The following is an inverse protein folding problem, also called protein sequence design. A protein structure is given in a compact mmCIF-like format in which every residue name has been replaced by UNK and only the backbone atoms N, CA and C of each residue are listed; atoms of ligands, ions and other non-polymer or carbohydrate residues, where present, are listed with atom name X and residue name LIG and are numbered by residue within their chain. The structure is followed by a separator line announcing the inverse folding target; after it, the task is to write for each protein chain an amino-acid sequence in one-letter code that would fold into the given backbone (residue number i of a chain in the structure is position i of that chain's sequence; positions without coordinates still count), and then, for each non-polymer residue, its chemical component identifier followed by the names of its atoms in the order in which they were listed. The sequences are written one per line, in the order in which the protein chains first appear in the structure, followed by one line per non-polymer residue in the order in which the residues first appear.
data_IF_758485466955
#
_entry.id   IF_758485466955
#
_cell.length_a   1.000
_cell.length_b   1.000
_cell.length_c   1.000
_cell.angle_alpha   90.00
_cell.angle_beta   90.00
_cell.angle_gamma   90.00
#
_symmetry.space_group_name_H-M   'P 1'
#
loop_
_entity.id
_entity.type
_entity.pdbx_description
1 polymer ?
#
# COMPACT_ATOMS: atom_id res chain seq x y z
N UNK A 1 -16.45 -14.14 16.93
CA UNK A 1 -15.90 -13.12 17.35
C UNK A 1 -17.56 -12.48 16.82
N UNK A 2 -17.79 -11.30 17.60
CA UNK A 2 -19.24 -10.42 17.65
C UNK A 2 -19.25 -10.21 16.00
N UNK A 3 -20.19 -10.19 14.79
CA UNK A 3 -20.25 -9.54 13.70
C UNK A 3 -20.45 -8.16 13.95
N UNK A 4 -20.94 -7.62 14.63
CA UNK A 4 -21.45 -6.79 15.33
C UNK A 4 -20.58 -5.23 15.60
N UNK A 5 -20.49 -4.02 14.84
CA UNK A 5 -19.51 -3.08 15.49
C UNK A 5 -20.10 -2.52 17.08
N UNK A 6 -19.18 -2.79 17.72
CA UNK A 6 -19.74 -1.91 19.42
C UNK A 6 -19.66 -0.24 18.66
N UNK A 7 -20.46 0.27 19.86
CA UNK A 7 -20.63 1.64 20.08
C UNK A 7 -19.49 2.66 19.47
N UNK A 8 -18.27 2.23 20.34
CA UNK A 8 -16.64 3.15 20.12
C UNK A 8 -16.31 2.89 18.64
N UNK A 9 -16.86 1.65 17.36
CA UNK A 9 -16.60 1.61 16.61
C UNK A 9 -17.34 2.50 15.54
N UNK A 10 -18.70 2.27 16.31
CA UNK A 10 -19.63 2.94 15.10
C UNK A 10 -19.57 4.59 15.04
N UNK A 11 -18.99 4.98 16.40
CA UNK A 11 -18.81 6.36 16.62
C UNK A 11 -17.12 7.01 16.11
N UNK A 12 -16.64 5.63 15.90
CA UNK A 12 -14.86 6.07 15.21
C UNK A 12 -15.16 6.54 13.87
N UNK A 13 -15.92 5.13 13.26
CA UNK A 13 -16.38 5.48 11.52
C UNK A 13 -17.22 5.79 11.17
N UNK A 14 -18.32 6.68 12.01
CA UNK A 14 -19.14 7.06 11.41
C UNK A 14 -19.67 7.24 10.06
N UNK A 15 -18.30 8.29 9.74
CA UNK A 15 -17.99 9.16 8.46
C UNK A 15 -18.18 8.14 7.08
N UNK A 16 -17.55 7.13 7.79
CA UNK A 16 -17.41 6.21 6.40
C UNK A 16 -18.86 5.10 6.49
N UNK A 17 -19.57 4.24 8.00
CA UNK A 17 -20.88 4.15 7.66
C UNK A 17 -21.79 4.87 7.36
N UNK A 18 -21.72 5.74 7.47
CA UNK A 18 -22.77 7.11 6.48
C UNK A 18 -22.89 6.63 5.25
N UNK A 19 -21.90 6.27 4.60
CA UNK A 19 -22.21 6.44 2.68
C UNK A 19 -22.68 5.00 2.61
N UNK A 20 -23.44 5.18 1.34
CA UNK A 20 -24.38 3.90 1.64
C UNK A 20 -23.88 2.57 0.80
N UNK A 21 -23.01 3.11 -0.07
CA UNK A 21 -22.14 1.45 -0.26
C UNK A 21 -20.75 1.18 0.70
N UNK A 22 -20.83 1.85 1.77
CA UNK A 22 -19.90 0.90 2.68
C UNK A 22 -20.90 0.45 4.13
N UNK A 23 -22.18 1.52 4.65
CA UNK A 23 -22.98 1.13 5.94
C UNK A 23 -22.04 0.36 6.87
N UNK A 24 -22.39 -0.66 7.88
CA UNK A 24 -22.21 -1.36 8.87
C UNK A 24 -21.65 -2.65 8.53
N UNK A 25 -21.93 -2.85 7.47
CA UNK A 25 -21.62 -4.50 6.78
C UNK A 25 -20.15 -4.03 6.11
N UNK A 26 -20.32 -3.03 5.30
CA UNK A 26 -18.67 -2.71 4.52
C UNK A 26 -17.42 -2.31 6.11
N UNK A 27 -18.19 -1.42 6.75
CA UNK A 27 -17.31 -1.38 7.78
C UNK A 27 -16.49 -2.96 8.53
N UNK A 28 -17.29 -4.05 8.67
CA UNK A 28 -17.24 -5.08 9.33
C UNK A 28 -16.20 -5.69 8.09
N UNK A 29 -16.13 -5.73 6.81
CA UNK A 29 -15.58 -6.64 6.27
C UNK A 29 -14.20 -5.72 6.26
N UNK A 30 -14.36 -4.23 6.63
CA UNK A 30 -12.67 -3.65 6.38
C UNK A 30 -12.10 -4.15 8.26
N UNK A 31 -12.87 -4.85 8.94
CA UNK A 31 -12.28 -4.60 10.09
C UNK A 31 -11.47 -6.37 10.40
N UNK A 32 -12.32 -6.75 9.11
CA UNK A 32 -11.90 -8.30 8.86
C UNK A 32 -10.87 -8.95 8.08
N UNK A 33 -11.17 -8.09 7.18
CA UNK A 33 -9.58 -7.70 5.90
C UNK A 33 -8.04 -7.72 6.66
N UNK A 34 -7.10 -9.04 6.21
CA UNK A 34 -5.60 -9.04 6.15
C UNK A 34 -4.77 -8.30 5.05
N UNK A 35 -4.52 -6.75 5.24
CA UNK A 35 -3.60 -6.59 4.23
C UNK A 35 -1.73 -6.60 4.84
N UNK A 36 -1.08 -7.30 3.65
CA UNK A 36 0.43 -7.36 3.88
C UNK A 36 0.52 -6.09 2.81
N UNK A 37 1.88 -5.20 3.40
CA UNK A 37 2.47 -3.79 3.27
C UNK A 37 3.55 -4.19 2.94
N UNK A 38 4.67 -4.27 1.88
CA UNK A 38 6.23 -4.30 1.41
C UNK A 38 6.60 -3.28 1.26
N UNK A 39 7.22 -2.60 2.31
CA UNK A 39 8.10 -1.00 2.22
C UNK A 39 7.55 -0.29 2.68
N UNK A 40 8.09 0.14 3.83
CA UNK A 40 7.62 0.88 4.47
C UNK A 40 8.62 2.54 4.40
N UNK A 41 8.23 2.61 2.91
CA UNK A 41 8.93 4.00 2.66
C UNK A 41 7.43 5.21 2.41
N UNK A 42 8.17 6.15 1.40
CA UNK A 42 7.29 7.21 0.63
C UNK A 42 5.68 6.60 0.77
N UNK A 43 5.30 5.60 0.00
CA UNK A 43 4.37 4.80 -0.26
C UNK A 43 3.76 4.48 0.75
N UNK A 44 4.76 3.29 1.43
CA UNK A 44 4.04 2.73 2.52
C UNK A 44 3.50 3.19 3.71
N UNK A 45 4.05 4.43 4.30
CA UNK A 45 3.78 5.02 5.27
C UNK A 45 2.34 5.30 4.70
N UNK A 46 1.70 6.61 3.56
CA UNK A 46 0.56 6.90 3.79
C UNK A 46 -0.36 5.62 3.53
N UNK A 47 -0.24 4.74 2.86
CA UNK A 47 -0.88 4.05 2.73
C UNK A 47 -1.12 2.75 3.84
N UNK A 48 -0.25 2.62 4.63
CA UNK A 48 0.06 1.80 6.12
C UNK A 48 -1.53 2.88 7.01
N UNK A 49 -0.92 3.78 6.87
CA UNK A 49 -1.92 5.32 7.73
C UNK A 49 -3.53 5.21 7.35
N UNK A 50 -4.00 5.78 6.33
CA UNK A 50 -4.98 5.22 5.49
C UNK A 50 -6.42 3.97 5.76
N UNK A 51 -5.12 2.72 5.96
CA UNK A 51 -5.59 1.82 6.11
C UNK A 51 -6.11 1.65 7.30
N UNK A 52 -4.89 1.80 8.31
CA UNK A 52 -5.61 1.60 9.71
C UNK A 52 -6.81 2.51 10.14
N UNK A 53 -6.82 4.36 9.70
CA UNK A 53 -7.53 4.92 9.78
C UNK A 53 -8.99 4.97 9.32
N UNK A 54 -8.84 3.76 8.23
CA UNK A 54 -10.18 3.31 7.36
C UNK A 54 -10.62 1.99 9.01
N UNK A 55 -9.91 1.44 9.71
CA UNK A 55 -10.03 0.40 10.33
C UNK A 55 -9.56 -0.97 10.55
N UNK A 56 -9.07 -1.07 9.01
CA UNK A 56 -8.16 -2.55 8.65
C UNK A 56 -8.13 -3.29 10.13
N UNK A 57 -8.51 -4.50 10.03
CA UNK A 57 -8.45 -5.68 11.00
C UNK A 57 -6.77 -5.95 11.25
N UNK A 58 -6.19 -6.44 10.42
CA UNK A 58 -4.64 -6.53 10.77
C UNK A 58 -4.18 -6.08 8.96
N UNK A 59 -2.68 -5.61 9.79
CA UNK A 59 -2.06 -5.02 8.79
C UNK A 59 -0.33 -5.83 9.03
N UNK A 60 0.01 -6.51 8.23
CA UNK A 60 1.40 -7.04 8.29
C UNK A 60 2.55 -5.51 7.36
N UNK A 61 3.33 -5.02 8.03
CA UNK A 61 4.48 -4.43 7.36
C UNK A 61 5.60 -4.73 7.33
N UNK A 62 6.74 -5.03 6.26
CA UNK A 62 7.46 -5.11 6.20
C UNK A 62 8.77 -4.36 5.62
N UNK A 63 9.51 -4.15 6.39
CA UNK A 63 11.17 -3.30 6.19
C UNK A 63 11.64 -4.05 6.76
N UNK A 64 13.26 -3.80 6.29
CA UNK A 64 14.69 -3.81 6.95
C UNK A 64 15.26 -2.97 7.46
N UNK A 65 14.94 -1.67 7.30
CA UNK A 65 15.39 -0.45 7.27
C UNK A 65 15.26 0.06 8.30
N UNK A 66 16.44 1.03 8.64
CA UNK A 66 16.32 2.00 9.45
C UNK A 66 16.08 3.79 9.28
N UNK A 67 15.18 4.46 10.19
CA UNK A 67 14.64 5.46 9.26
C UNK A 67 15.98 7.05 8.98
N UNK A 68 16.12 7.27 7.92
CA UNK A 68 17.32 8.32 7.73
C UNK A 68 16.73 9.32 8.05
N UNK A 69 17.48 10.78 7.67
CA UNK A 69 17.30 11.78 7.82
C UNK A 69 16.28 12.58 6.19
N UNK A 70 17.07 11.51 5.07
CA UNK A 70 16.57 11.93 4.45
C UNK A 70 15.56 11.59 3.37
N UNK A 71 14.51 10.80 4.55
CA UNK A 71 13.28 10.08 4.26
C UNK A 71 12.37 10.96 4.96
N UNK A 72 12.30 11.80 5.52
CA UNK A 72 11.16 12.62 6.66
C UNK A 72 10.31 13.58 5.77
N UNK A 73 11.24 14.07 4.72
CA UNK A 73 10.42 15.25 3.39
C UNK A 73 9.14 13.75 2.93
N UNK A 74 9.66 12.58 2.79
CA UNK A 74 8.20 11.99 2.16
C UNK A 74 7.74 10.67 2.96
N UNK A 75 8.53 10.20 4.27
CA UNK A 75 7.55 9.13 4.94
C UNK A 75 7.19 9.78 5.95
N UNK A 76 5.73 9.77 6.17
CA UNK A 76 4.76 10.84 6.65
C UNK A 76 4.41 10.06 8.13
N UNK A 77 5.01 8.62 8.62
CA UNK A 77 4.89 7.91 10.03
C UNK A 77 6.38 8.71 10.33
N UNK A 78 7.30 9.10 10.38
CA UNK A 78 8.66 9.34 10.90
C UNK A 78 8.96 10.97 11.09
N UNK A 79 9.48 11.05 11.99
CA UNK A 79 10.11 12.45 12.52
C UNK A 79 12.01 12.30 12.60
N UNK A 80 12.47 13.58 13.17
CA UNK A 80 13.81 13.29 13.05
C UNK A 80 13.89 12.44 14.26
N UNK A 81 12.98 12.34 15.46
CA UNK A 81 13.55 12.06 16.59
C UNK A 81 13.64 10.54 16.24
N UNK A 82 12.95 10.21 14.93
CA UNK A 82 12.84 7.99 14.80
C UNK A 82 14.67 7.88 14.01
N UNK A 83 15.64 8.41 13.45
CA UNK A 83 16.96 8.45 12.76
C UNK A 83 17.49 7.41 13.49
N UNK A 84 18.10 6.86 12.54
CA UNK A 84 18.62 5.27 13.39
C UNK A 84 17.86 4.15 13.87
N UNK A 85 16.30 4.70 13.88
CA UNK A 85 15.31 3.32 14.51
C UNK A 85 14.77 2.74 13.05
N UNK A 86 14.63 1.30 13.48
CA UNK A 86 14.12 0.63 12.40
C UNK A 86 12.68 1.17 12.13
N UNK A 87 12.35 1.28 10.83
CA UNK A 87 10.94 1.92 10.23
C UNK A 87 9.72 0.94 10.82
N UNK A 88 9.84 -0.30 10.58
CA UNK A 88 8.38 -1.04 10.85
C UNK A 88 8.42 -1.08 12.73
N UNK A 89 9.05 -0.95 13.25
CA UNK A 89 9.17 -0.67 15.01
C UNK A 89 8.36 0.62 15.45
N UNK A 90 8.97 1.54 14.52
CA UNK A 90 8.43 2.71 14.83
C UNK A 90 7.11 2.97 14.15
N UNK A 91 6.93 2.56 12.74
CA UNK A 91 5.59 2.51 12.37
C UNK A 91 3.94 1.36 13.26
N UNK A 92 4.67 0.86 13.39
CA UNK A 92 3.68 -0.17 14.76
C UNK A 92 3.43 0.86 15.40
N UNK A 93 4.29 1.63 16.22
CA UNK A 93 3.77 2.37 17.63
C UNK A 93 2.91 3.57 17.00
N UNK A 94 2.92 4.18 15.98
CA UNK A 94 2.96 5.40 14.92
C UNK A 94 0.92 4.98 15.00
N UNK A 95 0.97 3.59 14.16
CA UNK A 95 0.05 3.09 13.69
C UNK A 95 -1.10 2.73 14.57
N UNK A 96 -0.70 2.09 16.00
CA UNK A 96 -1.08 1.61 17.30
C UNK A 96 -1.80 2.97 17.69
N UNK A 97 -0.97 4.03 18.08
CA UNK A 97 -1.32 5.33 18.63
C UNK A 97 -2.96 5.83 17.42
N UNK A 98 -2.98 5.47 16.07
CA UNK A 98 -4.31 6.45 15.49
C UNK A 98 -5.19 4.72 15.84
N UNK A 99 -4.91 3.84 15.62
CA UNK A 99 -6.41 2.66 16.12
C UNK A 99 -5.30 1.21 16.66
N UNK A 100 -5.52 1.53 18.11
CA UNK A 100 -5.13 0.30 18.97
C UNK A 100 -5.83 -1.02 18.47
N UNK A 101 -6.33 -0.93 18.19
CA UNK A 101 -7.98 -2.01 17.80
C UNK A 101 -6.91 -2.94 16.43
N UNK A 102 -6.24 -2.18 15.19
CA UNK A 102 -5.69 -2.90 14.15
C UNK A 102 -4.42 -4.05 14.68
N UNK A 103 -4.54 -4.89 14.46
CA UNK A 103 -3.58 -5.82 14.60
C UNK A 103 -2.47 -5.83 13.94
N UNK A 104 -0.93 -5.19 14.26
CA UNK A 104 0.12 -5.11 13.43
C UNK A 104 1.12 -5.91 13.61
N UNK A 105 1.29 -6.51 12.72
CA UNK A 105 2.82 -7.88 12.33
C UNK A 105 3.78 -7.11 11.66
N UNK A 106 4.77 -7.22 12.33
CA UNK A 106 6.24 -6.43 12.33
C UNK A 106 7.17 -7.57 11.47
N UNK A 107 7.51 -7.67 10.27
CA UNK A 107 8.68 -8.45 9.52
C UNK A 107 9.69 -7.46 9.31
N UNK A 108 11.14 -7.50 10.09
CA UNK A 108 12.13 -6.19 10.55
C UNK A 108 13.23 -7.29 9.72
N UNK A 109 12.88 -7.73 8.18
CA UNK A 109 13.91 -8.36 7.60
C UNK A 109 13.82 -7.89 6.08
N UNK A 110 15.25 -7.67 5.16
CA UNK A 110 15.18 -8.05 3.59
C UNK A 110 14.06 -8.87 3.10
N UNK A 111 13.09 -8.82 2.40
CA UNK A 111 11.91 -10.05 1.52
C UNK A 111 12.63 -10.75 0.61
N UNK A 112 12.90 -11.68 1.01
CA UNK A 112 13.12 -12.47 -0.37
C UNK A 112 12.01 -14.19 -0.33
N UNK A 113 12.13 -14.60 -1.31
CA UNK A 113 11.23 -16.16 -1.92
C UNK A 113 10.97 -16.84 -0.69
N UNK A 114 11.50 -17.26 0.23
CA UNK A 114 11.80 -18.17 1.42
C UNK A 114 10.50 -17.53 2.83
N UNK A 115 11.31 -16.16 2.66
CA UNK A 115 10.03 -15.48 3.71
C UNK A 115 8.82 -15.23 3.32
N UNK A 116 8.66 -14.34 2.30
CA UNK A 116 7.37 -14.00 1.13
C UNK A 116 6.50 -15.47 1.59
N UNK A 117 7.07 -16.45 0.81
CA UNK A 117 6.30 -17.64 0.79
C UNK A 117 5.34 -18.08 2.48
N UNK A 118 6.57 -17.50 3.78
CA UNK A 118 5.85 -17.74 4.71
C UNK A 118 4.46 -17.33 5.04
N UNK A 119 4.57 -16.09 5.03
CA UNK A 119 4.17 -14.71 5.68
C UNK A 119 3.04 -14.39 4.75
N UNK A 120 2.71 -14.51 3.26
CA UNK A 120 2.24 -14.11 2.25
C UNK A 120 0.59 -15.11 2.68
N UNK A 121 0.74 -16.29 2.84
CA UNK A 121 -0.73 -17.14 3.14
C UNK A 121 -1.48 -16.47 4.28
N UNK A 122 -0.91 -15.40 5.28
CA UNK A 122 -2.04 -15.45 6.07
C UNK A 122 -2.55 -13.96 5.72
N UNK A 123 -2.33 -13.34 4.54
CA UNK A 123 -2.85 -12.13 4.03
C UNK A 123 -3.48 -12.28 2.70
N UNK A 124 -4.52 -11.50 2.44
CA UNK A 124 -5.98 -11.46 1.44
C UNK A 124 -5.32 -10.64 0.25
N UNK A 125 -4.63 -9.44 0.99
CA UNK A 125 -4.48 -8.41 -0.17
C UNK A 125 -3.26 -7.49 0.42
N UNK A 126 -2.10 -7.32 -0.88
CA UNK A 126 -0.90 -7.13 -0.92
C UNK A 126 -0.59 -5.83 -1.54
N UNK A 127 0.26 -4.82 -0.67
CA UNK A 127 0.60 -3.57 -1.56
C UNK A 127 1.99 -3.54 -1.79
N UNK A 128 2.52 -3.42 -2.55
CA UNK A 128 4.07 -2.61 -2.82
C UNK A 128 4.02 -1.58 -2.72
N UNK A 129 4.98 -1.42 -2.06
CA UNK A 129 5.74 0.41 -2.17
C UNK A 129 6.99 0.29 -1.86
N UNK A 130 7.83 -0.76 -2.78
CA UNK A 130 9.22 -0.77 -2.80
C UNK A 130 9.83 -0.36 -3.94
N UNK A 131 10.95 0.21 -4.09
CA UNK A 131 11.56 1.31 -5.11
C UNK A 131 12.46 0.70 -6.10
N UNK A 132 12.19 -0.75 -5.67
CA UNK A 132 13.19 -1.33 -7.04
C UNK A 132 12.44 -2.47 -7.57
N UNK A 133 13.32 -2.61 -9.04
CA UNK A 133 12.27 -3.85 -10.13
C UNK A 133 12.59 -5.40 -9.45
N UNK A 134 13.18 -5.23 -8.76
CA UNK A 134 13.92 -6.73 -8.15
C UNK A 134 12.54 -6.86 -7.22
N UNK A 135 12.50 -6.77 -6.22
CA UNK A 135 11.28 -6.47 -5.11
C UNK A 135 10.34 -6.52 -5.97
N UNK A 136 9.57 -5.66 -6.39
CA UNK A 136 8.33 -5.37 -7.48
C UNK A 136 7.94 -6.92 -8.52
N UNK A 137 8.99 -7.38 -9.04
CA UNK A 137 8.97 -8.35 -9.43
C UNK A 137 8.70 -10.31 -8.58
N UNK A 138 9.84 -9.60 -7.50
CA UNK A 138 9.29 -11.14 -6.75
C UNK A 138 7.83 -10.70 -6.06
N UNK A 139 7.26 -9.91 -5.89
CA UNK A 139 6.19 -9.38 -4.89
C UNK A 139 5.07 -9.67 -6.30
N UNK A 140 5.02 -9.63 -7.25
CA UNK A 140 4.13 -9.83 -8.52
C UNK A 140 4.46 -11.49 -8.79
N UNK A 141 5.33 -11.92 -8.60
CA UNK A 141 5.03 -13.60 -9.20
C UNK A 141 4.82 -13.86 -8.24
N UNK A 142 4.75 -14.00 -6.48
CA UNK A 142 4.54 -14.66 -5.28
C UNK A 142 3.19 -14.65 -5.14
N UNK A 143 2.69 -13.14 -5.47
CA UNK A 143 1.19 -12.56 -5.62
C UNK A 143 0.14 -13.17 -6.38
N UNK A 144 0.79 -13.54 -7.57
CA UNK A 144 0.03 -14.73 -8.51
C UNK A 144 0.33 -15.67 -8.06
N UNK A 145 1.44 -16.24 -7.90
CA UNK A 145 1.23 -18.04 -7.65
C UNK A 145 0.34 -18.20 -6.06
N UNK A 146 0.08 -17.48 -5.17
CA UNK A 146 -0.91 -17.31 -4.49
C UNK A 146 -2.25 -16.84 -4.64
N UNK A 147 -2.49 -16.11 -5.71
CA UNK A 147 -3.84 -15.91 -6.19
C UNK A 147 -4.17 -14.83 -5.29
N UNK A 148 -3.30 -13.54 -4.91
CA UNK A 148 -3.95 -12.43 -4.16
C UNK A 148 -4.14 -11.49 -5.25
N UNK A 149 -4.79 -10.32 -4.31
CA UNK A 149 -4.98 -9.06 -5.00
C UNK A 149 -3.60 -8.27 -4.70
N UNK A 150 -3.32 -7.92 -5.61
CA UNK A 150 -1.71 -6.99 -5.55
C UNK A 150 -2.41 -5.57 -6.13
N UNK A 151 -1.78 -4.40 -5.34
CA UNK A 151 -1.67 -3.22 -5.72
C UNK A 151 0.12 -2.36 -5.45
N UNK A 152 0.40 -2.73 -6.74
CA UNK A 152 1.69 -1.45 -7.14
C UNK A 152 2.06 -0.30 -7.20
N UNK A 153 2.61 0.53 -6.26
CA UNK A 153 3.00 1.79 -6.94
C UNK A 153 4.15 2.08 -7.01
N UNK A 154 4.80 2.48 -8.46
CA UNK A 154 5.76 3.70 -8.71
C UNK A 154 5.77 4.77 -8.53
N UNK A 155 7.01 5.56 -8.17
CA UNK A 155 7.33 7.05 -8.70
C UNK A 155 8.53 7.34 -8.71
N UNK A 156 8.55 8.50 -9.50
CA UNK A 156 9.87 9.48 -10.35
C UNK A 156 9.62 11.06 -10.48
N UNK A 157 10.41 11.15 -9.79
CA UNK A 157 10.92 12.54 -9.75
C UNK A 157 8.64 13.70 -9.47
N UNK A 158 7.89 13.93 -10.39
CA UNK A 158 6.69 14.12 -10.07
C UNK A 158 5.69 13.11 -10.43
N UNK A 159 6.15 12.06 -10.84
CA UNK A 159 5.37 10.96 -11.76
C UNK A 159 5.01 9.86 -10.78
N UNK A 160 3.62 9.36 -10.68
CA UNK A 160 3.35 7.92 -10.31
C UNK A 160 2.65 7.02 -10.91
N UNK A 161 2.73 5.86 -11.07
CA UNK A 161 2.22 4.81 -11.60
C UNK A 161 1.46 3.64 -10.92
N UNK A 162 0.36 3.64 -10.67
CA UNK A 162 -0.47 2.57 -9.72
C UNK A 162 -1.24 1.39 -10.50
N UNK A 163 -0.85 0.53 -10.26
CA UNK A 163 -1.32 -0.59 -10.79
C UNK A 163 -2.10 -1.66 -9.97
N UNK A 164 -2.95 -2.40 -10.01
CA UNK A 164 -4.09 -3.27 -9.36
C UNK A 164 -3.91 -4.65 -9.96
N UNK A 165 -4.01 -5.77 -9.57
CA UNK A 165 -4.01 -6.83 -9.99
C UNK A 165 -4.77 -7.72 -9.06
N UNK A 166 -5.46 -8.88 -9.81
CA UNK A 166 -6.92 -9.17 -9.02
C UNK A 166 -6.29 -10.82 -9.63
N UNK A 167 -5.20 -11.58 -8.88
CA UNK A 167 -5.06 -12.39 -9.38
C UNK A 167 -5.44 -13.77 -9.18
N UNK A 168 -6.74 -13.82 -8.65
CA UNK A 168 -8.39 -14.57 -8.49
C UNK A 168 -8.84 -14.94 -9.84
N UNK A 169 -8.55 -14.11 -10.47
CA UNK A 169 -9.07 -13.87 -12.03
C UNK A 169 -7.81 -14.70 -12.99
N UNK A 170 -8.21 -15.78 -13.42
CA UNK A 170 -7.53 -16.09 -14.63
C UNK A 170 -6.85 -15.19 -15.67
N UNK A 171 -7.49 -14.08 -16.10
CA UNK A 171 -7.37 -13.61 -17.18
C UNK A 171 -6.79 -12.15 -16.74
N UNK A 172 -6.48 -12.02 -15.24
CA UNK A 172 -5.84 -10.82 -14.89
C UNK A 172 -4.04 -10.80 -15.24
N UNK A 173 -4.34 -9.29 -16.15
CA UNK A 173 -2.29 -9.25 -16.51
C UNK A 173 -1.78 -9.56 -15.03
N UNK A 174 -0.42 -8.80 -15.42
CA UNK A 174 0.68 -9.06 -14.35
C UNK A 174 1.90 -7.86 -14.53
N UNK A 175 2.53 -7.32 -13.44
CA UNK A 175 3.26 -6.80 -13.91
C UNK A 175 4.77 -6.64 -14.70
N UNK A 176 4.70 -7.80 -15.22
CA UNK A 176 5.67 -8.72 -16.19
C UNK A 176 4.84 -8.09 -17.36
N UNK A 177 3.80 -7.85 -17.72
CA UNK A 177 3.30 -7.87 -19.20
C UNK A 177 2.93 -6.19 -19.52
N UNK A 178 3.37 -5.32 -18.60
CA UNK A 178 3.61 -4.24 -18.64
C UNK A 178 5.05 -4.28 -18.40
N UNK A 179 5.85 -4.48 -17.66
CA UNK A 179 7.47 -4.08 -17.49
C UNK A 179 8.00 -5.57 -18.24
N UNK A 180 8.50 -5.29 -19.42
CA UNK A 180 9.07 -6.61 -19.75
C UNK A 180 10.54 -6.61 -19.58
N UNK A 181 11.24 -7.98 -18.90
CA UNK A 181 12.44 -7.69 -17.84
C UNK A 181 13.83 -7.32 -19.54
N UNK A 182 13.85 -7.22 -20.26
CA UNK A 182 14.61 -7.08 -21.39
C UNK A 182 14.72 -5.60 -21.46
N UNK A 183 13.38 -4.73 -20.96
CA UNK A 183 13.24 -2.92 -20.94
C UNK A 183 14.05 -2.21 -19.94
N UNK A 184 14.15 -3.02 -19.18
CA UNK A 184 14.85 -2.81 -17.33
C UNK A 184 15.97 -2.49 -17.96
N UNK A 185 16.51 -1.54 -18.45
CA UNK A 185 18.03 -1.22 -18.20
C UNK A 185 18.37 -0.19 -16.74
N UNK A 186 20.22 -0.53 -16.24
CA UNK A 186 20.05 -0.14 -15.45
C UNK A 186 19.79 1.27 -15.30
N UNK A 187 19.58 2.27 -16.46
CA UNK A 187 19.01 3.26 -16.84
C UNK A 187 17.54 3.82 -15.75
N UNK A 188 16.74 2.69 -15.98
CA UNK A 188 15.52 2.57 -15.14
C UNK A 188 15.88 2.13 -14.08
N UNK A 189 16.26 1.39 -13.68
CA UNK A 189 16.82 0.86 -11.83
C UNK A 189 16.93 1.79 -11.12
N UNK A 190 17.63 3.22 -11.82
CA UNK A 190 18.42 4.22 -10.93
C UNK A 190 17.42 5.33 -10.17
N UNK A 191 16.06 4.69 -10.38
CA UNK A 191 14.80 6.09 -9.74
C UNK A 191 15.70 6.50 -8.77
N UNK A 192 16.83 6.00 -7.69
CA UNK A 192 17.02 6.50 -6.28
C UNK A 192 17.86 7.89 -6.46
N UNK A 193 18.52 8.23 -8.08
CA UNK A 193 19.48 9.47 -8.24
C UNK A 193 18.21 10.57 -8.61
N UNK A 194 17.14 10.35 -9.15
CA UNK A 194 16.16 11.14 -10.01
C UNK A 194 15.83 12.25 -9.22
N UNK A 195 15.38 11.66 -7.86
CA UNK A 195 14.94 12.90 -6.53
C UNK A 195 13.05 12.50 -6.82
N UNK A 196 12.47 12.76 -5.75
CA UNK A 196 11.12 12.65 -5.68
C UNK A 196 10.87 13.99 -4.93
N UNK A 197 9.17 14.06 -5.33
CA UNK A 197 8.55 15.00 -4.89
C UNK A 197 8.05 14.70 -3.22
N UNK A 198 7.52 14.90 -2.25
CA UNK A 198 7.02 13.80 -1.40
C UNK A 198 5.97 14.24 -1.42
N UNK A 199 5.11 14.48 -1.75
CA UNK A 199 3.48 14.73 -2.14
C UNK A 199 2.87 13.61 -2.98
N UNK A 200 3.43 13.27 -4.23
CA UNK A 200 3.59 12.46 -4.92
C UNK A 200 3.55 11.00 -4.55
N UNK A 201 4.75 10.63 -3.81
CA UNK A 201 4.75 9.86 -2.87
C UNK A 201 3.09 9.18 -1.70
N UNK A 202 3.13 10.38 -1.61
CA UNK A 202 1.92 10.48 0.07
C UNK A 202 0.50 10.54 -1.23
N UNK A 203 0.34 10.89 -1.93
CA UNK A 203 -0.90 10.55 -3.12
C UNK A 203 -1.23 9.17 -3.51
N UNK A 204 -0.03 8.97 -4.43
CA UNK A 204 -0.13 7.67 -4.90
C UNK A 204 -0.04 6.34 -3.36
N UNK A 205 0.66 6.22 -2.30
CA UNK A 205 0.53 5.52 -1.56
C UNK A 205 -0.74 5.73 -0.09
N UNK A 206 -1.69 6.68 -0.86
CA UNK A 206 -3.36 7.06 -0.56
C UNK A 206 -3.95 6.24 -1.21
N UNK A 207 -3.46 6.59 -2.92
CA UNK A 207 -4.49 5.71 -4.05
C UNK A 207 -4.25 4.08 -3.84
N UNK A 208 -3.14 3.88 -3.34
CA UNK A 208 -2.94 2.21 -3.45
C UNK A 208 -3.87 1.79 -1.92
N UNK A 209 -3.87 2.45 -0.90
CA UNK A 209 -4.78 2.17 0.10
C UNK A 209 -6.30 2.03 -0.13
N UNK A 210 -6.65 3.20 -1.20
CA UNK A 210 -7.64 3.23 -1.97
C UNK A 210 -8.71 1.97 -2.55
N UNK A 211 -7.13 1.37 -3.31
CA UNK A 211 -7.60 0.18 -4.37
C UNK A 211 -7.88 -1.13 -3.43
N UNK A 212 -7.17 -1.33 -2.14
CA UNK A 212 -7.26 -2.10 -1.35
C UNK A 212 -8.70 -1.97 -1.04
N UNK A 213 -9.00 -0.54 -0.31
CA UNK A 213 -10.82 -0.61 0.22
C UNK A 213 -11.57 -1.07 -0.97
N UNK A 214 -11.41 -0.40 -1.94
CA UNK A 214 -12.21 -0.56 -3.12
C UNK A 214 -12.72 -2.35 -3.30
N UNK A 215 -11.94 -2.63 -3.43
CA UNK A 215 -11.35 -4.32 -3.24
C UNK A 215 -12.19 -5.17 -2.10
N UNK A 216 -11.85 -4.43 -0.78
CA UNK A 216 -13.07 -4.99 -0.09
C UNK A 216 -14.02 -4.57 0.02
N UNK A 217 -14.67 -3.58 0.22
CA UNK A 217 -15.57 -3.21 0.14
C UNK A 217 -16.87 -3.90 -1.01
N UNK A 218 -16.01 -4.03 -2.51
CA UNK A 218 -16.62 -4.03 -3.62
C UNK A 218 -17.48 -3.30 -4.33
N UNK A 219 -16.94 -2.09 -4.31
CA UNK A 219 -17.62 -1.00 -4.61
C UNK A 219 -15.79 0.00 -5.41
N UNK A 220 -17.15 0.57 -6.88
CA UNK A 220 -16.19 0.84 -7.98
C UNK A 220 -15.32 -0.28 -8.46
N UNK A 221 -14.90 0.24 -9.64
CA UNK A 221 -13.80 -0.42 -10.74
C UNK A 221 -12.35 -0.51 -9.82
N UNK A 222 -11.89 -1.94 -9.78
CA UNK A 222 -10.09 -1.49 -9.51
C UNK A 222 -9.54 -1.22 -10.89
N UNK A 223 -8.54 -1.12 -11.04
CA UNK A 223 -7.13 -0.72 -12.00
C UNK A 223 -6.95 -1.82 -12.89
N UNK A 224 -7.21 -3.05 -12.46
CA UNK A 224 -6.98 -4.51 -12.99
C UNK A 224 -7.16 -4.55 -14.82
N UNK A 225 -6.03 -4.32 -15.23
CA UNK A 225 -5.77 -3.98 -16.44
C UNK A 225 -5.70 -2.59 -17.39
N UNK A 226 -5.56 -1.88 -16.10
CA UNK A 226 -5.24 -0.66 -16.86
C UNK A 226 -4.06 -0.48 -15.65
N UNK A 227 -3.07 1.03 -16.31
CA UNK A 227 -2.36 1.70 -15.08
C UNK A 227 -2.78 3.08 -14.98
N UNK A 228 -3.04 3.50 -13.67
CA UNK A 228 -3.60 4.97 -13.35
C UNK A 228 -1.74 5.97 -13.21
N UNK A 229 -1.85 6.58 -14.40
CA UNK A 229 -0.42 7.85 -14.18
C UNK A 229 -1.18 9.14 -13.70
N UNK A 230 -0.03 9.31 -12.89
CA UNK A 230 -0.43 10.48 -11.99
C UNK A 230 0.71 11.68 -12.26
N UNK A 231 0.50 12.62 -13.08
CA UNK A 231 1.85 13.73 -13.10
C UNK A 231 1.14 15.19 -12.21
N UNK A 232 2.13 15.46 -11.39
CA UNK A 232 1.72 16.72 -10.48
C UNK A 232 2.22 17.97 -11.01
N UNK A 233 2.79 18.00 -12.42
CA UNK A 233 3.40 19.15 -13.29
C UNK A 233 2.52 19.25 -14.22
N UNK A 234 1.98 18.35 -15.17
CA UNK A 234 1.24 18.51 -16.29
C UNK A 234 -0.40 18.24 -15.56
N UNK A 235 -1.45 19.13 -16.12
CA UNK A 235 -2.50 19.15 -15.92
C UNK A 235 -2.75 18.65 -17.73
N UNK A 236 -3.79 17.36 -17.67
CA UNK A 236 -4.05 16.68 -18.84
C UNK A 236 -5.58 17.48 -19.07
N UNK A 237 -6.77 18.08 -18.60
CA UNK A 237 -7.48 18.74 -18.95
C UNK A 237 -7.30 19.93 -18.05
N UNK A 238 -7.11 21.34 -18.38
CA UNK A 238 -7.34 22.39 -17.74
C UNK A 238 -8.61 22.84 -17.76
N UNK A 239 -9.76 22.74 -17.16
CA UNK A 239 -11.31 23.71 -17.06
C UNK A 239 -10.51 25.31 -16.77
N UNK A 240 -10.97 25.95 -17.41
CA UNK A 240 -10.91 27.57 -17.31
C UNK A 240 -12.15 27.88 -16.80
N UNK A 241 -11.91 28.17 -15.54
CA UNK A 241 -13.22 28.95 -14.92
C UNK A 241 -13.89 30.32 -15.50
#
# INVERSE_FOLDING_TARGET
MSTKLNKREIEKFSRQIILKNIGALGQTKIREAKVLIIGMGGLGCPAAEFLTRSGIGTLGIVDHDKVSLSNIHRQTLYTEKNVNKSKVKIAKKKLNEINSKTKINIFNYKLNKIKFNKIIKNYDYIIDGTDNFESKFLINDISLDYKKFLVVGAISKFDGHIFSFDFKNKNSPSLRDFYQEEVVTDEVLNCEYDGILGTVAGIVGTIQANEILKKILNIGENLNGFVLILSLIHISEPTRL
#
